data_IF_318309633509
#
_entry.id   IF_318309633509
#
_cell.length_a   1.000
_cell.length_b   1.000
_cell.length_c   1.000
_cell.angle_alpha   90.00
_cell.angle_beta   90.00
_cell.angle_gamma   90.00
#
_symmetry.space_group_name_H-M   'P 1'
#
loop_
_entity.id
_entity.type
_entity.pdbx_description
1 polymer ?
#
# COMPACT_ATOMS: atom_id res chain seq x y z
N UNK A 1 2.79 7.66 -17.19
CA UNK A 1 1.22 7.62 -16.37
C UNK A 1 0.78 8.67 -15.23
N UNK A 2 0.42 9.33 -15.24
CA UNK A 2 -0.22 10.75 -14.52
C UNK A 2 -1.40 10.01 -13.39
N UNK A 3 -1.27 9.87 -12.45
CA UNK A 3 -1.97 9.04 -11.66
C UNK A 3 -2.87 10.52 -10.48
N UNK A 4 -3.89 10.61 -10.71
CA UNK A 4 -4.39 11.76 -9.29
C UNK A 4 -5.15 10.41 -8.25
N UNK A 5 -4.50 11.42 -7.44
CA UNK A 5 -5.49 10.69 -6.11
C UNK A 5 -7.07 11.35 -6.08
N UNK A 6 -7.92 9.90 -5.74
CA UNK A 6 -9.12 10.72 -4.80
C UNK A 6 -8.93 11.23 -3.21
N UNK A 7 -10.04 11.78 -2.61
CA UNK A 7 -9.90 12.52 -1.94
C UNK A 7 -10.07 11.31 -0.52
N UNK A 8 -8.87 11.08 0.71
CA UNK A 8 -8.95 10.42 1.53
C UNK A 8 -10.32 9.80 1.82
N UNK A 9 -10.76 8.54 1.67
CA UNK A 9 -12.05 7.80 2.96
C UNK A 9 -11.56 7.70 4.00
N UNK A 10 -12.36 8.51 5.08
CA UNK A 10 -11.89 8.05 6.09
C UNK A 10 -12.88 6.72 6.35
N UNK A 11 -11.98 5.32 6.49
CA UNK A 11 -13.02 4.11 6.75
C UNK A 11 -14.02 4.09 7.28
N UNK A 12 -15.15 4.39 6.83
CA UNK A 12 -16.56 3.31 7.47
C UNK A 12 -16.31 1.99 6.56
N UNK A 13 -16.06 0.89 7.45
CA UNK A 13 -16.10 -0.62 7.00
C UNK A 13 -14.72 -1.15 7.73
N UNK A 14 -14.77 -1.53 8.96
CA UNK A 14 -14.09 -2.45 9.74
C UNK A 14 -13.10 -2.96 10.13
N UNK A 15 -12.03 -1.63 9.36
CA UNK A 15 -9.96 -1.84 9.28
C UNK A 15 -10.49 -0.44 9.55
N UNK A 16 -9.39 -0.13 11.07
CA UNK A 16 -9.29 0.58 11.45
C UNK A 16 -7.94 1.33 11.04
N UNK A 17 -8.27 2.33 9.91
CA UNK A 17 -7.48 3.22 8.82
C UNK A 17 -7.39 4.30 8.12
N UNK A 18 -7.04 5.00 7.21
CA UNK A 18 -7.44 6.39 5.93
C UNK A 18 -7.13 5.05 5.03
N UNK A 19 -8.06 5.06 4.07
CA UNK A 19 -8.08 4.84 2.63
C UNK A 19 -8.27 5.47 1.48
N UNK A 20 -6.65 5.49 0.61
CA UNK A 20 -6.77 6.45 -0.38
C UNK A 20 -6.37 5.74 -1.64
N UNK A 21 -7.37 5.64 -2.60
CA UNK A 21 -7.43 5.21 -3.87
C UNK A 21 -6.81 6.06 -4.83
N UNK A 22 -6.09 5.43 -6.04
CA UNK A 22 -5.94 5.89 -7.19
C UNK A 22 -6.15 5.81 -8.63
N UNK A 23 -6.72 6.77 -9.22
CA UNK A 23 -7.56 6.42 -10.27
C UNK A 23 -6.28 6.96 -11.63
N UNK A 24 -6.21 5.72 -12.92
CA UNK A 24 -5.89 5.49 -13.92
C UNK A 24 -6.64 7.07 -14.92
N UNK A 25 -6.12 7.42 -16.08
CA UNK A 25 -6.53 8.37 -17.12
C UNK A 25 -8.28 7.62 -17.11
N UNK A 26 -8.37 6.21 -17.27
CA UNK A 26 -9.82 5.64 -17.95
C UNK A 26 -10.65 5.40 -16.91
N UNK A 27 -10.32 5.97 -15.02
CA UNK A 27 -10.78 5.85 -14.02
C UNK A 27 -11.07 4.56 -13.56
N UNK A 28 -10.09 3.66 -13.56
CA UNK A 28 -10.01 2.07 -13.05
C UNK A 28 -9.38 2.84 -11.99
N UNK A 29 -9.12 1.60 -11.27
CA UNK A 29 -7.96 1.73 -9.40
C UNK A 29 -7.17 1.18 -10.30
N UNK A 30 -5.58 1.90 -10.17
CA UNK A 30 -4.64 1.94 -10.47
C UNK A 30 -3.64 1.79 -9.13
N UNK A 31 -3.76 2.23 -7.88
CA UNK A 31 -3.31 1.79 -6.76
C UNK A 31 -3.93 2.35 -5.34
N UNK A 32 -3.87 1.18 -4.48
CA UNK A 32 -4.20 1.14 -3.48
C UNK A 32 -3.16 1.58 -2.20
N UNK A 33 -3.29 2.47 -1.51
CA UNK A 33 -2.56 2.96 -0.19
C UNK A 33 -3.73 2.81 1.11
N UNK A 34 -3.44 2.07 1.45
CA UNK A 34 -4.10 1.52 3.23
C UNK A 34 -3.03 1.68 4.62
N UNK A 35 -2.99 3.15 5.15
CA UNK A 35 -2.52 3.29 6.71
C UNK A 35 -3.24 3.16 7.74
N UNK A 36 -3.11 1.99 8.74
CA UNK A 36 -3.86 1.89 10.10
C UNK A 36 -2.61 1.97 10.94
N UNK A 37 -3.09 1.21 12.06
CA UNK A 37 -2.23 1.06 13.20
C UNK A 37 -0.80 -0.32 13.18
N UNK A 38 -0.07 -0.18 13.60
CA UNK A 38 0.69 -1.49 13.53
C UNK A 38 0.13 -2.49 14.53
N UNK A 39 0.00 -3.81 14.17
CA UNK A 39 -0.76 -5.13 14.46
C UNK A 39 -2.36 -5.10 14.03
N UNK A 40 -2.43 -3.97 12.87
CA UNK A 40 -3.59 -4.17 12.08
C UNK A 40 -3.58 -5.32 10.91
N UNK A 41 -4.36 -5.73 10.38
CA UNK A 41 -4.81 -6.15 9.23
C UNK A 41 -3.66 -7.16 8.74
N UNK A 42 -2.41 -7.62 7.74
CA UNK A 42 -1.94 -8.27 7.85
C UNK A 42 -0.49 -8.13 8.52
N UNK A 43 -0.35 -7.21 9.83
CA UNK A 43 0.67 -7.34 10.78
C UNK A 43 0.16 -8.00 11.38
N UNK A 44 -1.27 -8.21 12.02
CA UNK A 44 -1.54 -8.87 12.87
C UNK A 44 -1.56 -10.82 12.49
N UNK A 45 -1.64 -10.95 11.35
CA UNK A 45 -1.70 -11.95 10.86
C UNK A 45 0.04 -12.74 10.55
N UNK A 46 0.69 -13.69 11.06
CA UNK A 46 1.81 -14.18 11.20
C UNK A 46 1.63 -15.11 9.95
N UNK A 47 0.69 -15.30 9.54
CA UNK A 47 0.86 -16.10 8.37
C UNK A 47 1.35 -15.54 7.11
N UNK A 48 0.79 -14.46 7.12
CA UNK A 48 0.94 -13.09 5.69
C UNK A 48 1.90 -12.17 5.68
N UNK A 49 3.24 -12.92 6.28
CA UNK A 49 4.24 -12.00 6.13
C UNK A 49 4.98 -11.66 4.88
N UNK A 50 4.93 -12.73 3.92
CA UNK A 50 5.23 -13.18 2.10
C UNK A 50 6.69 -12.56 2.33
N UNK A 51 7.22 -11.77 1.02
CA UNK A 51 8.88 -12.27 1.30
C UNK A 51 9.54 -10.93 1.52
N UNK A 52 10.45 -10.78 2.24
CA UNK A 52 10.85 -9.31 2.77
C UNK A 52 11.50 -8.68 1.21
N UNK A 53 11.55 -7.40 1.58
CA UNK A 53 11.92 -6.06 0.28
C UNK A 53 12.91 -5.21 0.97
N UNK A 54 14.23 -5.17 0.52
CA UNK A 54 14.83 -3.95 1.62
C UNK A 54 14.21 -2.61 0.01
N UNK A 55 13.69 -1.33 0.89
CA UNK A 55 13.47 -0.26 0.49
C UNK A 55 14.38 0.65 0.33
N UNK A 56 14.47 1.30 -0.47
CA UNK A 56 15.91 2.81 -0.81
C UNK A 56 15.67 3.56 0.13
N UNK A 57 14.54 3.72 0.79
CA UNK A 57 14.30 4.75 2.37
C UNK A 57 14.76 3.79 3.61
N UNK A 58 15.04 2.80 3.37
CA UNK A 58 15.81 2.03 4.50
C UNK A 58 14.36 1.04 5.47
N UNK A 59 13.53 1.30 4.70
CA UNK A 59 12.44 0.57 5.64
C UNK A 59 12.84 -0.82 4.92
N UNK A 60 11.99 -2.03 5.66
CA UNK A 60 11.99 -3.59 5.13
C UNK A 60 10.26 -3.91 4.61
N UNK A 61 10.05 -3.71 4.03
CA UNK A 61 8.68 -4.31 3.64
C UNK A 61 8.30 -5.92 3.21
N UNK A 62 7.04 -6.03 3.21
CA UNK A 62 6.76 -7.10 3.27
C UNK A 62 5.96 -7.58 1.49
N UNK A 63 6.39 -8.41 1.01
CA UNK A 63 5.51 -8.87 -0.18
C UNK A 63 4.81 -9.46 -0.33
N UNK A 64 3.65 -9.73 -0.50
CA UNK A 64 2.75 -11.32 -1.12
C UNK A 64 2.16 -10.46 -3.00
N UNK A 65 2.84 -11.61 -3.43
CA UNK A 65 3.12 -11.65 -4.78
C UNK A 65 2.05 -12.39 -5.20
N UNK A 66 1.59 -13.05 -5.07
CA UNK A 66 0.89 -14.54 -5.78
C UNK A 66 -0.75 -13.54 -5.44
N UNK A 67 -1.16 -12.40 -5.53
CA UNK A 67 -2.44 -12.11 -5.11
C UNK A 67 -3.21 -12.01 -6.78
N UNK A 68 -4.20 -12.45 -6.71
CA UNK A 68 -4.95 -12.70 -7.85
C UNK A 68 -5.55 -11.23 -8.31
N UNK A 69 -5.83 -10.95 -9.63
CA UNK A 69 -5.62 -9.37 -9.76
C UNK A 69 -7.21 -8.84 -9.44
N UNK A 70 -8.12 -9.83 -9.54
CA UNK A 70 -9.67 -9.52 -9.07
C UNK A 70 -9.80 -9.66 -7.50
N UNK A 71 -8.54 -9.20 -6.55
CA UNK A 71 -8.10 -9.20 -5.14
C UNK A 71 -7.57 -7.81 -4.82
N UNK A 72 -7.43 -7.35 -6.32
CA UNK A 72 -6.10 -6.04 -5.78
C UNK A 72 -4.85 -6.31 -6.53
N UNK A 73 -4.72 -7.40 -7.08
CA UNK A 73 -3.04 -7.69 -7.45
C UNK A 73 -2.04 -7.84 -6.04
N UNK A 74 -0.67 -7.84 -6.18
CA UNK A 74 0.06 -7.61 -5.27
C UNK A 74 0.29 -6.72 -4.78
N UNK A 75 0.59 -7.00 -3.06
CA UNK A 75 0.42 -6.22 -1.82
C UNK A 75 2.28 -6.01 -1.21
N UNK A 76 2.34 -4.89 -1.42
CA UNK A 76 3.74 -4.46 -0.36
C UNK A 76 3.06 -4.05 0.64
N UNK A 77 3.52 -4.36 2.09
CA UNK A 77 3.10 -3.70 2.80
C UNK A 77 4.09 -3.39 4.30
N UNK A 78 4.39 -2.44 5.52
CA UNK A 78 5.74 -2.35 6.14
C UNK A 78 4.88 -2.17 7.30
N UNK A 79 5.70 -1.52 8.45
CA UNK A 79 5.17 -0.81 9.66
C UNK A 79 6.42 0.07 9.76
N UNK A 80 5.82 1.43 10.19
CA UNK A 80 7.20 2.14 10.23
C UNK A 80 6.37 3.16 11.43
N UNK A 81 7.22 3.83 12.28
CA UNK A 81 6.64 4.13 13.66
C UNK A 81 5.32 3.82 14.08
N UNK A 82 4.70 2.72 14.38
CA UNK A 82 3.63 2.76 14.96
C UNK A 82 2.36 2.71 14.04
N UNK A 83 2.65 2.93 12.50
CA UNK A 83 2.20 2.98 11.63
C UNK A 83 1.77 1.48 10.19
N UNK A 84 1.00 0.84 10.45
CA UNK A 84 1.11 -0.03 8.90
C UNK A 84 0.35 1.02 7.74
N UNK A 85 1.44 0.37 6.75
CA UNK A 85 1.22 1.02 5.41
C UNK A 85 1.13 0.06 4.42
N UNK A 86 0.43 -0.37 3.69
CA UNK A 86 0.15 -1.33 2.56
C UNK A 86 -0.41 -0.85 1.05
N UNK A 87 0.55 -1.36 0.12
CA UNK A 87 0.40 -0.88 -1.33
C UNK A 87 -0.25 -1.88 -2.14
N UNK A 88 -1.16 -1.65 -3.03
CA UNK A 88 -1.61 -2.73 -3.68
C UNK A 88 -1.66 -2.19 -5.26
N UNK A 89 -1.75 -3.15 -5.64
CA UNK A 89 -1.94 -2.90 -7.24
C UNK A 89 -2.13 -3.81 -8.24
N UNK A 90 -3.33 -3.90 -8.89
CA UNK A 90 -3.72 -5.15 -10.11
C UNK A 90 -3.03 -4.33 -11.63
N UNK A 91 -2.81 -3.02 -11.58
CA UNK A 91 -1.93 -2.80 -13.15
C UNK A 91 -0.71 -2.21 -13.11
N UNK A 92 -0.16 -2.49 -11.77
CA UNK A 92 1.42 -1.70 -11.54
C UNK A 92 1.92 -3.26 -11.34
N UNK A 93 3.36 -2.76 -11.84
CA UNK A 93 4.61 -4.34 -11.54
C UNK A 93 4.97 -4.20 -10.40
N UNK A 94 5.43 -5.02 -10.03
CA UNK A 94 6.03 -5.18 -8.27
C UNK A 94 7.17 -3.70 -8.34
N UNK A 95 7.93 -3.96 -9.41
CA UNK A 95 9.02 -3.05 -9.41
C UNK A 95 8.97 -1.81 -8.89
N UNK A 96 7.54 -1.18 -9.95
CA UNK A 96 6.36 -0.33 -9.98
C UNK A 96 6.25 0.42 -8.43
N UNK A 97 5.61 -0.77 -7.49
CA UNK A 97 5.41 -0.43 -6.21
C UNK A 97 6.51 -1.20 -5.52
N UNK A 98 7.36 -1.24 -5.54
CA UNK A 98 8.75 -1.04 -4.71
C UNK A 98 9.07 0.30 -5.05
N UNK A 99 8.96 0.87 -6.17
CA UNK A 99 9.78 2.12 -6.58
C UNK A 99 8.93 3.38 -5.39
N UNK A 100 7.12 3.45 -6.04
CA UNK A 100 6.51 4.13 -4.94
C UNK A 100 6.62 4.15 -3.03
N UNK A 101 6.87 2.40 -3.19
CA UNK A 101 7.43 2.43 -1.25
C UNK A 101 8.22 3.18 -1.23
N UNK A 102 9.42 2.94 -2.08
CA UNK A 102 10.56 3.64 -1.98
C UNK A 102 10.19 5.31 -1.40
N UNK A 103 9.69 6.12 -2.33
CA UNK A 103 9.25 7.62 -2.79
C UNK A 103 8.90 7.99 -1.14
N UNK A 104 7.51 7.20 -0.75
CA UNK A 104 6.78 7.35 0.25
C UNK A 104 8.00 8.00 1.36
N UNK A 105 7.92 9.34 1.70
CA UNK A 105 8.68 10.03 3.04
C UNK A 105 7.71 10.12 4.05
N UNK A 106 8.16 10.25 5.51
CA UNK A 106 7.67 9.94 6.79
C UNK A 106 6.89 11.57 7.19
N UNK A 107 7.35 12.54 5.89
CA UNK A 107 7.70 13.86 6.04
C UNK A 107 6.63 14.45 4.54
N UNK A 108 6.04 13.61 3.79
CA UNK A 108 5.09 13.96 2.82
C UNK A 108 4.17 14.12 3.40
N UNK A 109 4.02 15.88 3.86
CA UNK A 109 2.60 16.50 4.45
C UNK A 109 1.58 16.59 3.24
N UNK A 110 0.47 16.20 3.53
CA UNK A 110 -0.69 16.51 2.94
C UNK A 110 -1.10 18.04 2.48
N UNK A 111 -0.46 17.94 1.12
CA UNK A 111 -0.82 19.80 0.64
C UNK A 111 -1.84 19.79 0.46
#
# INVERSE_FOLDING_TARGET
>A
MKLKPEQPIIGELNTPGIRIQFRDSMGQNALLVLNGPAGCCLDSDSSKIGRAVKLANGNTAHLLEYIEPQYGGPILWWVQEGTYIALSSSQLSIDNLIQIASSMSKDADLQ
#
